data_IF_873646578986
#
_entry.id   IF_873646578986
#
_cell.length_a   1.000
_cell.length_b   1.000
_cell.length_c   1.000
_cell.angle_alpha   90.00
_cell.angle_beta   90.00
_cell.angle_gamma   90.00
#
_symmetry.space_group_name_H-M   'P 1'
#
loop_
_entity.id
_entity.type
_entity.pdbx_description
1 polymer ?
#
# COMPACT_ATOMS: atom_id res chain seq x y z
N UNK A 1 17.42 27.25 1.15
CA UNK A 1 16.65 28.40 1.65
C UNK A 1 16.33 28.31 3.02
N UNK A 2 16.45 29.77 3.36
CA UNK A 2 16.80 30.17 4.93
C UNK A 2 15.12 29.18 5.45
N UNK A 3 15.18 28.42 6.66
CA UNK A 3 14.00 28.37 7.37
C UNK A 3 13.48 29.19 8.20
N UNK A 4 12.34 29.11 8.23
CA UNK A 4 11.24 30.06 9.08
C UNK A 4 11.57 29.21 10.19
N UNK A 5 12.11 29.92 11.20
CA UNK A 5 12.12 29.16 12.76
C UNK A 5 10.80 30.70 13.51
N UNK A 6 10.29 29.49 14.39
CA UNK A 6 9.30 29.89 15.26
C UNK A 6 9.63 30.02 16.54
N UNK A 7 9.07 31.19 17.63
CA UNK A 7 9.70 31.76 18.87
C UNK A 7 8.74 30.56 19.57
N UNK A 8 8.65 31.05 20.53
CA UNK A 8 7.64 29.90 22.11
C UNK A 8 6.73 30.43 21.55
N UNK A 9 6.10 31.14 20.88
CA UNK A 9 4.41 31.68 20.99
C UNK A 9 3.94 31.96 19.09
N UNK A 10 3.33 30.78 18.35
CA UNK A 10 3.07 30.91 17.27
C UNK A 10 1.55 31.53 17.26
N UNK A 11 0.75 32.09 16.22
CA UNK A 11 -0.26 32.76 16.62
C UNK A 11 -0.76 32.76 14.91
N UNK A 12 -1.10 31.91 14.54
CA UNK A 12 -2.13 31.74 13.20
C UNK A 12 -3.23 32.48 12.71
N UNK A 13 -4.09 33.08 14.02
CA UNK A 13 -4.92 33.80 13.42
C UNK A 13 -6.30 33.13 13.49
N UNK A 14 -6.68 31.76 13.14
CA UNK A 14 -7.43 30.94 12.64
C UNK A 14 -7.35 30.75 11.18
N UNK A 15 -6.40 31.21 10.45
CA UNK A 15 -5.74 31.12 9.01
C UNK A 15 -5.19 29.28 9.31
N UNK A 16 -5.47 28.60 7.86
CA UNK A 16 -4.52 27.43 7.42
C UNK A 16 -3.18 27.46 7.57
N UNK A 17 -2.34 26.60 7.39
CA UNK A 17 -0.94 26.96 7.47
C UNK A 17 -0.57 25.89 6.04
N UNK A 18 -0.24 26.28 5.28
CA UNK A 18 -0.32 25.37 4.24
C UNK A 18 1.48 25.07 3.38
N UNK A 19 1.21 23.98 2.59
CA UNK A 19 2.99 24.29 2.06
C UNK A 19 3.93 23.88 3.05
N UNK A 20 3.84 23.33 3.84
CA UNK A 20 4.88 22.74 4.65
C UNK A 20 5.43 21.55 4.17
N UNK A 21 7.02 21.60 4.48
CA UNK A 21 7.50 20.59 4.30
C UNK A 21 7.52 19.77 5.52
N UNK A 22 7.69 18.26 5.21
CA UNK A 22 7.89 17.27 6.45
C UNK A 22 8.72 17.71 7.32
N UNK A 23 8.41 17.68 9.23
CA UNK A 23 9.23 17.94 9.88
C UNK A 23 10.38 16.89 10.11
N UNK A 24 11.68 16.56 10.15
CA UNK A 24 12.89 15.96 10.82
C UNK A 24 12.98 15.65 12.41
N UNK A 25 13.72 17.26 12.35
CA UNK A 25 14.02 17.23 14.01
C UNK A 25 13.17 17.41 14.95
N UNK A 26 12.99 16.67 15.97
CA UNK A 26 12.44 16.83 17.57
C UNK A 26 11.35 17.95 18.13
N UNK A 27 11.69 19.36 17.48
CA UNK A 27 11.26 20.38 17.68
C UNK A 27 10.15 20.79 16.56
N UNK A 28 10.28 20.23 15.01
CA UNK A 28 9.73 20.61 13.82
C UNK A 28 7.98 20.50 14.10
N UNK A 29 7.27 21.09 13.43
CA UNK A 29 5.64 21.13 13.40
C UNK A 29 5.69 19.34 12.03
N UNK A 30 4.74 18.64 12.61
CA UNK A 30 4.24 17.38 12.10
C UNK A 30 3.41 17.93 11.03
N UNK A 31 3.13 17.92 9.77
CA UNK A 31 2.65 17.90 8.59
C UNK A 31 0.98 17.07 9.00
N UNK A 32 0.02 17.61 8.48
CA UNK A 32 -1.91 16.76 8.39
C UNK A 32 -0.81 15.02 7.86
N UNK A 33 0.04 14.83 6.75
CA UNK A 33 0.25 13.84 6.22
C UNK A 33 0.91 12.85 7.27
N UNK A 34 1.98 13.60 8.12
CA UNK A 34 2.55 12.66 9.08
C UNK A 34 1.93 12.17 9.95
N UNK A 35 1.03 12.96 10.41
CA UNK A 35 -0.17 13.25 11.46
C UNK A 35 -0.68 11.84 11.04
N UNK A 36 -1.63 11.96 9.90
CA UNK A 36 -2.40 10.61 9.63
C UNK A 36 -1.65 9.28 9.30
N UNK A 37 -0.11 9.33 8.55
CA UNK A 37 0.46 8.67 9.15
C UNK A 37 0.43 7.94 10.13
N UNK A 38 0.98 8.86 10.89
CA UNK A 38 0.73 8.02 12.71
C UNK A 38 -0.43 7.50 13.52
N UNK A 39 -1.47 8.24 13.16
CA UNK A 39 -2.49 7.58 13.46
C UNK A 39 -3.02 6.13 12.75
N UNK A 40 -2.45 6.52 11.40
CA UNK A 40 -3.11 4.76 10.43
C UNK A 40 -2.05 3.78 11.24
N UNK A 41 -0.85 4.22 11.23
CA UNK A 41 -0.28 2.65 12.21
C UNK A 41 -0.42 2.18 13.97
N UNK A 42 -0.87 3.45 14.51
CA UNK A 42 -1.76 3.64 15.65
C UNK A 42 -3.10 2.44 15.15
N UNK A 43 -3.60 2.82 14.79
CA UNK A 43 -5.11 2.48 14.20
C UNK A 43 -4.91 0.69 13.79
N UNK A 44 -4.08 0.87 12.90
CA UNK A 44 -4.10 -0.61 12.35
C UNK A 44 -3.24 -1.51 12.92
N UNK A 45 -2.42 -1.49 13.87
CA UNK A 45 -2.25 -2.15 15.30
C UNK A 45 -3.35 -2.06 16.35
N UNK A 46 -4.31 -1.38 16.44
CA UNK A 46 -5.45 -1.33 17.49
C UNK A 46 -6.60 -2.12 17.09
N UNK A 47 -6.85 -2.12 15.44
CA UNK A 47 -7.55 -3.42 14.60
C UNK A 47 -7.38 -4.64 14.16
N UNK A 48 -6.50 -5.52 15.20
CA UNK A 48 -6.22 -6.42 14.73
C UNK A 48 -5.30 -6.52 13.29
N UNK A 49 -4.99 -5.76 11.92
CA UNK A 49 -4.87 -5.71 11.07
C UNK A 49 -4.16 -6.88 10.83
N UNK A 50 -4.37 -8.03 9.73
CA UNK A 50 -3.65 -8.86 9.85
C UNK A 50 -2.45 -8.48 8.52
N UNK A 51 -1.01 -8.55 8.76
CA UNK A 51 -0.31 -8.25 7.37
C UNK A 51 -0.07 -9.54 6.48
N UNK A 52 -0.30 -9.44 5.51
CA UNK A 52 0.07 -10.28 4.44
C UNK A 52 1.58 -10.34 4.03
N UNK A 53 1.87 -11.64 3.76
CA UNK A 53 3.32 -11.55 3.33
C UNK A 53 3.88 -10.39 2.74
N UNK A 54 5.03 -9.49 2.04
CA UNK A 54 5.07 -8.32 1.37
C UNK A 54 5.44 -9.20 -0.02
N UNK A 55 4.72 -8.45 -0.90
CA UNK A 55 5.09 -8.33 -2.21
C UNK A 55 6.26 -7.67 -3.01
N UNK A 56 6.80 -8.07 -3.84
CA UNK A 56 7.80 -7.39 -4.41
C UNK A 56 7.36 -6.17 -5.29
N UNK A 57 6.33 -6.57 -5.48
CA UNK A 57 5.94 -5.21 -6.69
C UNK A 57 4.38 -5.01 -6.83
N UNK A 58 3.54 -4.09 -7.38
CA UNK A 58 2.40 -3.85 -7.70
C UNK A 58 1.77 -3.47 -9.11
N UNK A 59 1.62 -4.14 -9.58
CA UNK A 59 0.50 -3.94 -10.51
C UNK A 59 -0.40 -3.39 -11.02
N UNK A 60 -0.62 -1.79 -10.83
CA UNK A 60 -1.75 -1.04 -11.07
C UNK A 60 -2.11 -0.67 -12.75
N UNK A 61 -1.75 -1.45 -13.34
CA UNK A 61 -2.48 -1.54 -14.43
C UNK A 61 -2.45 -3.38 -15.28
N UNK A 62 -4.16 -3.63 -16.40
CA UNK A 62 -3.72 -5.18 -16.56
C UNK A 62 -2.41 -5.76 -16.98
N UNK A 63 -2.34 -6.91 -16.68
CA UNK A 63 -1.09 -7.79 -16.97
C UNK A 63 -1.54 -9.39 -17.28
N UNK A 64 -0.89 -9.52 -18.09
CA UNK A 64 -1.06 -11.01 -17.88
C UNK A 64 -0.29 -12.08 -16.63
N UNK A 65 -1.52 -12.88 -16.30
CA UNK A 65 -0.99 -13.78 -14.77
C UNK A 65 0.02 -15.42 -15.68
N UNK A 66 0.81 -14.79 -16.57
CA UNK A 66 1.87 -15.58 -16.83
C UNK A 66 2.82 -15.33 -17.30
N UNK A 67 4.29 -15.82 -17.58
CA UNK A 67 5.05 -15.58 -18.12
C UNK A 67 6.18 -15.12 -17.04
N UNK A 68 7.28 -14.62 -16.96
CA UNK A 68 8.41 -13.52 -15.99
C UNK A 68 8.19 -12.75 -17.16
N UNK A 69 7.86 -11.38 -16.24
CA UNK A 69 7.50 -9.86 -17.35
C UNK A 69 8.38 -9.13 -16.20
N UNK A 70 8.32 -7.71 -16.74
CA UNK A 70 8.35 -6.22 -15.91
C UNK A 70 7.50 -5.56 -15.67
N UNK A 71 7.04 -5.76 -14.40
CA UNK A 71 6.02 -4.88 -13.67
C UNK A 71 6.43 -3.28 -12.95
N UNK A 72 5.86 -2.97 -13.67
CA UNK A 72 6.11 -0.89 -12.61
C UNK A 72 8.03 -1.15 -12.91
N UNK A 73 8.88 -1.33 -14.14
CA UNK A 73 10.15 -1.39 -13.72
C UNK A 73 10.36 -2.35 -13.65
N UNK A 74 9.90 -3.17 -12.69
CA UNK A 74 11.02 -4.56 -12.15
C UNK A 74 10.74 -5.48 -12.63
N UNK A 75 12.00 -6.26 -12.98
CA UNK A 75 12.11 -7.48 -14.31
C UNK A 75 11.88 -8.46 -12.94
N UNK A 76 10.79 -9.26 -13.09
CA UNK A 76 10.03 -10.66 -12.18
C UNK A 76 11.04 -12.18 -12.40
N UNK A 77 11.46 -12.67 -11.28
CA UNK A 77 12.15 -14.08 -11.19
C UNK A 77 10.90 -14.71 -10.80
N UNK A 78 10.73 -15.85 -11.28
CA UNK A 78 10.27 -17.24 -10.88
C UNK A 78 10.42 -17.46 -8.54
N UNK A 79 8.91 -17.42 -8.52
CA UNK A 79 8.33 -16.96 -7.33
C UNK A 79 8.36 -15.45 -6.30
N UNK A 80 8.36 -14.64 -7.18
CA UNK A 80 8.23 -13.30 -7.19
C UNK A 80 6.68 -13.07 -6.94
N UNK A 81 6.50 -12.30 -5.74
CA UNK A 81 5.35 -12.11 -5.48
C UNK A 81 4.94 -10.74 -5.63
N UNK A 82 3.66 -10.90 -6.45
CA UNK A 82 3.24 -9.40 -6.94
C UNK A 82 1.75 -9.18 -6.47
N UNK A 83 1.01 -8.08 -6.06
CA UNK A 83 0.16 -7.69 -5.88
C UNK A 83 -0.49 -6.78 -7.27
N UNK A 84 -1.75 -7.84 -7.48
CA UNK A 84 -1.97 -8.08 -9.00
C UNK A 84 -2.94 -7.09 -8.98
N UNK A 85 -3.25 -5.36 -8.95
CA UNK A 85 -4.38 -4.54 -8.57
C UNK A 85 -4.81 -3.55 -9.50
N UNK A 86 -5.36 -4.16 -10.95
CA UNK A 86 -5.45 -3.41 -11.93
C UNK A 86 -5.85 -4.14 -13.51
N UNK A 87 -6.33 -5.49 -12.85
CA UNK A 87 -7.11 -6.50 -13.90
C UNK A 87 -8.67 -5.76 -14.35
N UNK A 88 -8.86 -5.91 -15.72
CA UNK A 88 -10.17 -5.65 -16.21
C UNK A 88 -11.50 -6.35 -15.71
N UNK A 89 -11.12 -7.45 -15.27
CA UNK A 89 -12.09 -8.06 -13.89
C UNK A 89 -11.27 -8.25 -12.45
N UNK A 90 -11.76 -6.98 -11.84
CA UNK A 90 -11.35 -7.00 -10.36
C UNK A 90 -11.66 -8.33 -9.38
N UNK A 91 -12.18 -9.14 -9.67
CA UNK A 91 -12.24 -10.67 -9.29
C UNK A 91 -10.85 -11.04 -9.32
N UNK A 92 -10.18 -10.93 -10.66
CA UNK A 92 -8.60 -11.47 -10.24
C UNK A 92 -7.82 -11.10 -10.43
N UNK A 93 -7.90 -10.03 -9.31
CA UNK A 93 -7.00 -9.31 -8.81
C UNK A 93 -6.89 -9.81 -7.27
N UNK A 94 -5.26 -9.62 -6.77
CA UNK A 94 -4.79 -10.32 -5.42
C UNK A 94 -3.57 -10.54 -5.67
N UNK A 95 -3.32 -11.56 -5.05
CA UNK A 95 -1.52 -11.75 -4.88
C UNK A 95 -1.49 -13.04 -5.69
N UNK A 96 -0.63 -12.93 -6.33
CA UNK A 96 0.20 -13.67 -7.21
C UNK A 96 1.93 -13.73 -7.54
N UNK A 97 2.13 -15.43 -7.51
CA UNK A 97 3.28 -15.79 -7.55
C UNK A 97 4.03 -15.69 -8.99
N UNK A 98 4.79 -15.07 -9.35
CA UNK A 98 4.91 -14.93 -10.63
C UNK A 98 5.89 -16.41 -11.34
N UNK A 99 5.38 -17.13 -12.23
CA UNK A 99 6.07 -18.32 -13.16
C UNK A 99 6.39 -18.03 -14.50
N UNK A 100 7.29 -18.85 -15.09
CA UNK A 100 7.67 -19.25 -16.68
C UNK A 100 5.62 -19.25 -17.15
N UNK A 101 5.05 -19.99 -16.72
CA UNK A 101 3.88 -20.13 -17.26
C UNK A 101 2.75 -19.89 -16.27
N UNK A 102 1.47 -20.40 -16.16
CA UNK A 102 1.04 -19.64 -15.22
C UNK A 102 0.84 -19.25 -14.02
N UNK A 103 0.82 -18.41 -13.81
CA UNK A 103 0.97 -17.99 -11.95
C UNK A 103 -0.03 -18.47 -11.32
N UNK A 104 0.08 -18.65 -9.78
CA UNK A 104 -0.42 -19.26 -9.01
C UNK A 104 -1.03 -17.91 -8.21
N UNK A 105 -2.02 -17.83 -7.60
CA UNK A 105 -2.06 -17.15 -6.31
C UNK A 105 -1.33 -17.84 -5.11
N UNK A 106 -0.64 -16.49 -4.29
CA UNK A 106 0.13 -16.96 -3.33
C UNK A 106 -0.78 -17.39 -2.02
N UNK A 107 -0.33 -18.25 -1.48
CA UNK A 107 -0.84 -19.00 -0.48
C UNK A 107 -1.31 -18.72 0.72
N UNK A 108 -1.38 -17.49 1.37
CA UNK A 108 -1.71 -17.04 2.74
C UNK A 108 -3.44 -15.85 1.93
N UNK A 109 -3.19 -15.99 0.42
CA UNK A 109 -4.23 -15.86 -0.48
C UNK A 109 -4.91 -15.99 -1.47
N UNK A 110 -5.03 -17.62 -2.02
CA UNK A 110 -5.23 -18.68 -2.29
C UNK A 110 -6.56 -19.05 -2.81
N UNK A 111 -7.35 -18.77 -1.59
CA UNK A 111 -9.07 -18.87 -1.25
C UNK A 111 -9.52 -18.77 -0.06
N UNK A 112 -10.95 -18.61 -0.16
CA UNK A 112 -11.47 -18.43 1.06
C UNK A 112 -12.02 -16.56 1.16
N UNK A 113 -12.44 -16.31 2.67
CA UNK A 113 -12.92 -15.12 2.86
C UNK A 113 -11.74 -14.80 3.94
N UNK A 114 -10.68 -14.73 3.68
CA UNK A 114 -9.08 -14.38 4.13
C UNK A 114 -8.65 -12.94 4.03
N UNK A 115 -9.50 -12.14 3.44
CA UNK A 115 -8.81 -10.93 3.06
C UNK A 115 -10.12 -10.19 3.41
N UNK A 116 -9.95 -9.34 5.17
CA UNK A 116 -10.53 -8.39 5.36
C UNK A 116 -10.24 -7.22 5.44
N UNK A 117 -11.60 -5.96 5.68
CA UNK A 117 -10.73 -4.88 5.17
C UNK A 117 -10.05 -4.23 5.96
N UNK A 118 -9.07 -3.43 5.88
CA UNK A 118 -8.08 -3.13 6.63
C UNK A 118 -6.69 -3.55 6.49
N UNK A 119 -6.95 -4.56 6.26
CA UNK A 119 -5.71 -5.63 5.81
C UNK A 119 -4.73 -4.68 5.09
N UNK A 120 -3.03 -5.08 5.30
CA UNK A 120 -2.51 -3.93 5.14
C UNK A 120 -0.86 -5.11 4.04
N UNK A 121 -0.68 -5.10 3.08
CA UNK A 121 0.21 -5.05 2.57
C UNK A 121 1.70 -4.54 2.48
N UNK A 122 2.81 -4.40 2.52
CA UNK A 122 4.46 -3.63 2.01
C UNK A 122 4.76 -4.27 0.59
N UNK A 123 4.99 -3.10 -0.45
CA UNK A 123 5.23 -3.29 -1.52
C UNK A 123 6.98 -2.85 -1.20
N UNK A 124 8.15 -3.40 -1.66
CA UNK A 124 9.57 -3.43 -1.57
C UNK A 124 9.65 -2.71 -2.42
N UNK A 125 9.57 -2.86 -3.81
CA UNK A 125 10.10 -2.34 -5.24
C UNK A 125 8.92 -1.37 -5.87
N UNK A 126 7.89 -1.16 -5.57
CA UNK A 126 6.84 -0.04 -5.95
C UNK A 126 7.18 1.37 -5.50
N UNK A 127 6.45 2.18 -6.01
CA UNK A 127 6.81 3.78 -5.09
C UNK A 127 6.07 3.79 -4.12
N UNK A 128 4.79 3.32 -4.18
CA UNK A 128 3.92 3.26 -2.83
C UNK A 128 4.18 1.72 -2.70
N UNK A 129 4.55 2.25 -1.43
CA UNK A 129 5.04 1.17 -0.41
C UNK A 129 4.28 -0.20 0.44
N UNK A 130 2.97 0.96 0.70
CA UNK A 130 2.00 0.45 1.49
C UNK A 130 0.52 0.23 1.24
N UNK A 131 0.00 -0.42 0.81
CA UNK A 131 -1.40 -0.78 0.45
C UNK A 131 -2.32 -1.36 1.77
N UNK A 132 -3.40 -0.72 1.72
CA UNK A 132 -4.51 -1.46 2.11
C UNK A 132 -5.77 -2.13 1.26
N UNK A 133 -6.41 -3.15 1.64
CA UNK A 133 -7.59 -3.73 1.28
C UNK A 133 -8.72 -2.59 2.18
N UNK A 134 -10.19 -2.03 1.26
CA UNK A 134 -10.61 -1.02 1.27
C UNK A 134 -11.91 -1.49 2.33
N UNK A 135 -12.49 -3.16 1.13
CA UNK A 135 -13.80 -3.96 2.01
C UNK A 135 -13.11 -5.33 2.03
N UNK A 136 -13.63 -6.04 2.58
CA UNK A 136 -13.32 -7.57 2.99
C UNK A 136 -14.01 -8.26 1.80
N UNK A 137 -12.78 -8.76 1.28
CA UNK A 137 -13.08 -9.66 -0.27
C UNK A 137 -12.98 -10.98 -0.21
N UNK A 138 -13.82 -12.08 -0.92
CA UNK A 138 -13.58 -13.33 -0.96
C UNK A 138 -13.03 -13.53 -2.29
N UNK A 139 -11.88 -14.05 -2.05
CA UNK A 139 -10.84 -14.50 -3.21
C UNK A 139 -11.67 -15.39 -4.22
N UNK A 140 -11.78 -15.09 -5.39
CA UNK A 140 -12.11 -15.91 -6.57
C UNK A 140 -13.99 -15.39 -6.83
N UNK A 141 -14.33 -14.56 -5.76
CA UNK A 141 -15.79 -14.03 -5.96
C UNK A 141 -15.91 -12.85 -6.14
N UNK A 142 -15.42 -11.97 -5.49
CA UNK A 142 -15.54 -10.26 -5.41
C UNK A 142 -14.36 -9.99 -5.58
N UNK A 143 -14.66 -8.70 -6.28
CA UNK A 143 -13.40 -7.63 -6.33
C UNK A 143 -12.46 -7.38 -5.10
N UNK A 144 -10.77 -7.59 -5.21
CA UNK A 144 -10.64 -7.04 -4.90
C UNK A 144 -9.97 -5.79 -4.95
N UNK A 145 -10.42 -4.98 -3.89
CA UNK A 145 -9.63 -3.38 -4.27
C UNK A 145 -8.55 -2.83 -3.46
N UNK A 146 -7.13 -3.03 -3.25
CA UNK A 146 -6.39 -2.12 -2.95
C UNK A 146 -6.03 -1.05 -3.24
N UNK A 147 -5.89 -0.38 -2.47
CA UNK A 147 -5.30 1.06 -2.61
C UNK A 147 -3.96 1.92 -1.31
N UNK A 148 -3.49 2.47 -2.12
CA UNK A 148 -2.37 3.00 -1.78
C UNK A 148 -2.46 3.71 -0.37
N UNK A 149 -1.96 3.40 0.63
CA UNK A 149 -2.28 3.77 2.07
C UNK A 149 -1.59 5.09 2.46
N UNK A 150 -0.91 6.19 1.47
CA UNK A 150 0.07 6.97 1.60
C UNK A 150 0.51 8.10 0.47
#
# INVERSE_FOLDING_TARGET
MADIVFGNNVDAQGFNIKNAADGVAAGDYVTKRQLDYAILLATLAFKGTAIKNPVRVVATTPITLSGLQTVSGVALSAYDRVLVNGQADPIQNGFYDAAFGAWSRSFDAAAGDILSSGMIVVATESTEKLWTIATTSIIGTSAQNWAPLL
#
